data_IF_505724909405
#
_entry.id   IF_505724909405
#
_cell.length_a   1.000
_cell.length_b   1.000
_cell.length_c   1.000
_cell.angle_alpha   90.00
_cell.angle_beta   90.00
_cell.angle_gamma   90.00
#
_symmetry.space_group_name_H-M   'P 1'
#
loop_
_entity.id
_entity.type
_entity.pdbx_description
1 polymer ?
#
# COMPACT_ATOMS: atom_id res chain seq x y z
N UNK A 1 14.17 22.92 -0.73
CA UNK A 1 12.80 22.07 -0.45
C UNK A 1 12.29 23.66 0.59
N UNK A 2 10.83 23.91 -0.20
CA UNK A 2 10.06 25.09 0.75
C UNK A 2 9.51 24.39 1.19
N UNK A 3 9.70 25.04 2.62
CA UNK A 3 8.53 24.41 3.92
C UNK A 3 7.29 25.18 3.93
N UNK A 4 6.28 24.20 3.76
CA UNK A 4 4.87 24.38 3.80
C UNK A 4 4.43 23.24 4.02
N UNK A 5 3.05 22.96 4.90
CA UNK A 5 2.40 21.92 5.32
C UNK A 5 1.42 21.85 4.17
N UNK A 6 1.68 20.01 3.68
CA UNK A 6 1.23 19.78 2.46
C UNK A 6 -0.22 19.50 2.97
N UNK A 7 -1.34 19.57 1.75
CA UNK A 7 -2.66 20.04 2.24
C UNK A 7 -3.51 18.80 2.39
N UNK A 8 -2.45 17.77 1.35
CA UNK A 8 -3.05 16.16 1.19
C UNK A 8 -4.55 16.31 0.97
N UNK A 9 -4.45 16.86 -0.46
CA UNK A 9 -5.79 16.81 -1.28
C UNK A 9 -5.83 15.90 -2.15
N UNK A 10 -4.48 15.32 -2.20
CA UNK A 10 -4.78 14.52 -3.82
C UNK A 10 -4.76 12.97 -3.09
N UNK A 11 -5.79 12.32 -3.40
CA UNK A 11 -6.35 10.66 -3.35
C UNK A 11 -6.11 10.15 -4.38
N UNK A 12 -5.61 8.68 -4.13
CA UNK A 12 -5.81 8.05 -5.75
C UNK A 12 -6.14 6.54 -5.24
N UNK A 13 -7.27 5.94 -6.26
CA UNK A 13 -8.09 4.67 -6.10
C UNK A 13 -9.35 5.23 -6.15
N UNK A 14 -10.48 4.39 -5.45
CA UNK A 14 -11.50 3.91 -5.88
C UNK A 14 -12.23 4.53 -4.20
N UNK A 15 -12.04 5.47 -3.21
CA UNK A 15 -12.63 5.65 -2.42
C UNK A 15 -13.32 4.66 -1.36
N UNK A 16 -14.03 5.18 -0.70
CA UNK A 16 -14.76 4.51 0.34
C UNK A 16 -15.29 3.06 -0.02
N UNK A 17 -15.65 2.45 -1.22
CA UNK A 17 -15.58 1.32 -1.61
C UNK A 17 -14.85 0.30 -2.04
N UNK A 18 -13.74 0.97 -1.95
CA UNK A 18 -12.14 0.02 -2.78
C UNK A 18 -11.11 0.66 -1.38
N UNK A 19 -10.12 0.68 -1.91
CA UNK A 19 -8.61 1.27 -1.79
C UNK A 19 -8.14 2.29 -2.54
N UNK A 20 -8.22 3.77 -1.54
CA UNK A 20 -7.70 4.89 -1.45
C UNK A 20 -6.54 5.04 -0.66
N UNK A 21 -5.73 5.83 -1.40
CA UNK A 21 -4.32 5.97 -0.87
C UNK A 21 -4.53 7.39 -1.25
N UNK A 22 -3.78 8.68 0.05
CA UNK A 22 -3.47 9.95 0.74
C UNK A 22 -2.57 10.16 0.75
N UNK A 23 -1.65 10.59 0.15
CA UNK A 23 -0.34 11.16 0.07
C UNK A 23 -0.10 12.31 0.83
N UNK A 24 0.68 11.77 2.13
CA UNK A 24 0.69 13.53 3.17
C UNK A 24 2.47 13.76 3.12
N UNK A 25 3.08 12.98 2.50
CA UNK A 25 5.03 13.59 2.38
C UNK A 25 5.40 12.28 1.22
N UNK A 26 5.77 12.98 0.26
CA UNK A 26 6.25 12.30 -1.03
C UNK A 26 7.42 12.41 -0.62
N UNK A 27 8.40 11.59 -1.71
CA UNK A 27 9.95 11.68 -1.53
C UNK A 27 10.60 13.15 -1.80
N UNK A 28 9.74 13.80 -3.28
CA UNK A 28 10.56 15.08 -3.21
C UNK A 28 10.14 16.37 -1.89
N UNK A 29 8.84 15.77 -1.18
CA UNK A 29 8.85 16.49 -0.05
C UNK A 29 9.34 16.32 1.18
N UNK A 30 10.44 15.04 0.88
CA UNK A 30 11.20 14.83 2.02
C UNK A 30 12.96 14.43 1.89
N UNK A 31 12.70 15.40 0.32
CA UNK A 31 14.23 14.76 -0.17
C UNK A 31 14.92 13.65 -0.12
N UNK A 32 14.04 12.48 -0.41
CA UNK A 32 14.13 11.09 -0.77
C UNK A 32 13.89 10.31 0.99
N UNK A 33 13.76 11.33 1.94
CA UNK A 33 14.18 10.72 3.39
C UNK A 33 13.12 9.79 3.77
N UNK A 34 11.64 10.15 3.86
CA UNK A 34 10.04 9.49 3.79
C UNK A 34 9.25 9.57 2.96
N UNK A 35 8.36 8.73 2.48
CA UNK A 35 7.34 8.67 1.97
C UNK A 35 6.59 8.24 3.12
N UNK A 36 5.38 9.39 3.35
CA UNK A 36 3.97 8.85 4.15
C UNK A 36 2.13 8.94 3.55
N UNK A 37 1.80 8.13 3.49
CA UNK A 37 0.29 7.96 2.48
C UNK A 37 -0.66 7.48 4.05
N UNK A 38 -1.89 7.63 4.24
CA UNK A 38 -2.84 6.57 4.44
C UNK A 38 -3.15 6.29 3.45
N UNK A 39 -3.25 4.63 3.70
CA UNK A 39 -4.30 3.76 3.33
C UNK A 39 -6.01 3.68 4.06
N UNK A 40 -6.97 4.12 3.06
CA UNK A 40 -8.29 3.90 3.28
C UNK A 40 -8.90 2.32 2.58
N UNK A 41 -9.69 1.83 3.68
CA UNK A 41 -9.66 0.38 2.99
C UNK A 41 -11.20 0.04 2.95
N UNK A 42 -11.98 -0.34 2.19
CA UNK A 42 -13.30 -0.63 2.38
C UNK A 42 -13.38 -2.43 3.21
N UNK A 43 -14.45 -2.49 3.68
CA UNK A 43 -14.83 -3.72 4.55
C UNK A 43 -15.07 -4.39 3.69
N UNK A 44 -14.33 -5.62 3.95
CA UNK A 44 -14.23 -7.25 3.42
C UNK A 44 -13.21 -7.19 1.98
N UNK A 45 -12.71 -5.98 1.61
CA UNK A 45 -11.50 -5.98 0.51
C UNK A 45 -10.61 -6.94 0.67
N UNK A 46 -10.32 -7.79 -0.36
CA UNK A 46 -9.54 -8.24 -0.55
C UNK A 46 -8.37 -8.04 -1.91
N UNK A 47 -7.26 -7.63 -1.25
CA UNK A 47 -6.71 -7.25 -2.61
C UNK A 47 -6.30 -8.05 -3.40
N UNK A 48 -6.27 -7.59 -5.04
CA UNK A 48 -6.53 -8.17 -6.15
C UNK A 48 -4.84 -8.09 -6.59
N UNK A 49 -3.65 -7.11 -5.76
CA UNK A 49 -2.37 -7.07 -5.84
C UNK A 49 -1.73 -8.75 -5.00
N UNK A 50 -0.38 -8.90 -5.69
CA UNK A 50 0.09 -10.21 -5.13
C UNK A 50 0.69 -9.81 -3.58
N UNK A 51 0.71 -10.39 -3.04
CA UNK A 51 1.58 -10.63 -1.92
C UNK A 51 3.33 -10.11 -2.66
N UNK A 52 3.92 -9.27 -1.63
CA UNK A 52 5.61 -8.76 -2.71
C UNK A 52 6.43 -8.51 -1.26
N UNK A 53 7.38 -8.00 -1.60
CA UNK A 53 8.59 -7.96 -0.73
C UNK A 53 9.15 -6.76 -1.30
N UNK A 54 9.82 -5.61 -0.71
CA UNK A 54 10.83 -4.39 -0.71
C UNK A 54 12.24 -4.92 0.14
N UNK A 55 13.20 -4.76 -0.66
CA UNK A 55 14.74 -5.02 -0.69
C UNK A 55 15.24 -3.62 0.00
N UNK A 56 14.61 -3.02 -0.40
CA UNK A 56 15.97 -1.51 -0.11
C UNK A 56 14.84 -0.64 0.97
N UNK A 57 13.94 -0.50 1.34
CA UNK A 57 12.99 0.20 2.41
C UNK A 57 12.04 -0.81 3.11
N UNK A 58 12.32 0.04 4.23
CA UNK A 58 11.06 -0.62 5.41
C UNK A 58 9.66 -0.16 5.01
N UNK A 59 8.58 -0.65 5.50
CA UNK A 59 7.50 -0.09 5.63
C UNK A 59 6.70 -0.20 7.25
N UNK A 60 6.73 0.82 7.87
CA UNK A 60 5.95 0.94 9.30
C UNK A 60 5.01 1.27 8.77
N UNK A 61 3.97 0.50 9.37
CA UNK A 61 2.28 0.83 9.72
C UNK A 61 1.50 1.27 11.27
N UNK A 62 1.04 1.94 10.95
CA UNK A 62 0.22 2.40 12.29
C UNK A 62 -1.05 2.83 12.17
N UNK A 63 -2.14 2.24 12.60
CA UNK A 63 -3.17 1.93 12.73
C UNK A 63 -4.09 3.42 13.17
N UNK A 64 -5.06 3.48 12.38
CA UNK A 64 -5.57 4.97 12.71
C UNK A 64 -7.25 4.71 13.23
N UNK A 65 -7.41 4.00 12.78
CA UNK A 65 -9.64 3.53 12.27
C UNK A 65 -9.40 2.35 12.12
N UNK A 66 -10.28 1.38 12.57
CA UNK A 66 -10.87 0.22 12.26
C UNK A 66 -9.52 -0.98 12.37
N UNK A 67 -9.47 -2.29 11.81
CA UNK A 67 -8.50 -3.63 12.15
C UNK A 67 -8.24 -3.53 10.50
N UNK A 68 -6.91 -3.96 10.19
CA UNK A 68 -6.46 -4.47 9.06
C UNK A 68 -5.55 -5.69 9.28
N UNK A 69 -5.95 -6.63 8.79
CA UNK A 69 -4.87 -7.24 8.56
C UNK A 69 -3.83 -7.87 7.69
N UNK A 70 -2.43 -7.36 8.26
CA UNK A 70 -1.75 -7.48 7.50
C UNK A 70 -0.82 -9.57 7.74
N UNK A 71 -0.57 -10.35 6.19
CA UNK A 71 0.23 -10.98 6.79
C UNK A 71 1.39 -10.83 6.12
N UNK A 72 2.36 -11.10 6.70
CA UNK A 72 3.83 -10.93 6.95
C UNK A 72 4.66 -12.66 6.71
N UNK A 73 5.53 -12.79 6.10
CA UNK A 73 5.96 -14.22 5.96
C UNK A 73 5.05 -15.28 6.15
N UNK A 74 3.78 -15.27 6.08
CA UNK A 74 2.39 -16.22 6.34
C UNK A 74 1.50 -16.20 7.38
N UNK A 75 2.45 -15.33 8.23
CA UNK A 75 1.55 -15.00 9.53
C UNK A 75 0.55 -13.72 9.56
N UNK A 76 -0.60 -14.16 9.65
CA UNK A 76 -1.33 -12.73 10.30
C UNK A 76 -1.13 -12.30 11.05
N UNK A 77 -1.17 -10.80 11.17
CA UNK A 77 -0.99 -9.96 12.52
C UNK A 77 -2.46 -8.90 11.78
N UNK A 78 -2.93 -8.40 13.24
CA UNK A 78 -3.83 -6.91 13.39
C UNK A 78 -3.51 -6.37 13.83
N UNK A 79 -3.60 -4.90 13.13
CA UNK A 79 -3.18 -3.77 13.42
C UNK A 79 -4.28 -2.79 13.34
N UNK A 80 -4.59 -2.22 14.87
CA UNK A 80 -6.06 -1.82 15.35
C UNK A 80 -5.57 -0.30 15.74
N UNK A 81 -6.22 0.75 16.13
CA UNK A 81 -6.38 1.89 16.22
C UNK A 81 -4.92 1.93 17.73
N UNK A 82 -4.18 2.71 17.25
CA UNK A 82 -3.01 2.86 18.34
C UNK A 82 -1.81 1.63 18.01
N UNK A 83 -1.87 0.38 17.14
CA UNK A 83 -1.06 -0.41 16.82
C UNK A 83 0.68 0.01 15.75
N UNK A 84 1.00 -0.19 16.11
CA UNK A 84 2.20 -0.30 14.85
C UNK A 84 3.08 -1.53 14.66
N UNK A 85 3.37 -1.47 13.59
CA UNK A 85 4.22 -3.07 12.70
C UNK A 85 4.86 -2.19 11.81
N UNK A 86 6.45 -2.27 12.24
CA UNK A 86 7.61 -2.63 10.94
C UNK A 86 7.31 -3.43 10.22
N UNK A 87 7.02 -3.63 8.72
CA UNK A 87 7.67 -5.07 8.10
C UNK A 87 9.17 -4.27 7.44
N UNK A 88 9.73 -5.48 7.86
CA UNK A 88 11.46 -5.40 7.38
C UNK A 88 11.44 -5.24 5.96
N UNK A 89 13.30 -4.99 5.35
CA UNK A 89 13.24 -5.06 4.10
C UNK A 89 13.37 -6.99 3.75
N UNK A 90 12.89 -6.92 2.83
CA UNK A 90 12.89 -8.59 2.38
C UNK A 90 11.52 -9.36 2.88
N UNK A 91 10.94 -8.94 3.91
CA UNK A 91 9.44 -9.83 4.50
C UNK A 91 8.30 -9.60 3.49
N UNK A 92 8.05 -11.07 3.38
CA UNK A 92 6.86 -11.00 2.18
C UNK A 92 5.89 -10.58 2.54
N UNK A 93 4.95 -9.70 2.28
CA UNK A 93 4.00 -9.06 2.67
C UNK A 93 2.58 -8.92 2.00
N UNK A 94 1.49 -8.91 2.57
CA UNK A 94 0.07 -7.85 1.85
C UNK A 94 -0.82 -7.74 3.02
N UNK A 95 -1.94 -6.68 2.50
CA UNK A 95 -3.66 -6.78 3.42
C UNK A 95 -4.35 -7.33 2.87
N UNK A 96 -5.14 -7.23 3.59
CA UNK A 96 -6.72 -7.31 3.23
C UNK A 96 -7.08 -6.90 4.76
N UNK A 97 -8.74 -6.58 4.10
CA UNK A 97 -9.92 -6.10 5.40
C UNK A 97 -10.53 -7.12 5.44
N UNK A 98 -10.34 -8.15 6.39
CA UNK A 98 -11.29 -9.04 6.78
C UNK A 98 -12.84 -8.64 7.62
N UNK A 99 -12.38 -7.43 8.20
CA UNK A 99 -13.82 -6.85 9.12
C UNK A 99 -14.74 -6.82 8.46
N UNK A 100 -15.78 -6.21 9.17
CA UNK A 100 -17.25 -5.86 8.23
C UNK A 100 -17.37 -3.89 8.02
N UNK A 101 -16.06 -3.82 8.73
CA UNK A 101 -16.37 -1.79 9.04
C UNK A 101 -15.06 -1.80 8.02
N UNK A 102 -14.64 -0.33 7.37
CA UNK A 102 -13.74 -0.05 7.13
C UNK A 102 -12.46 0.17 8.07
N UNK A 103 -11.40 0.19 7.14
CA UNK A 103 -10.05 0.18 8.12
C UNK A 103 -9.55 1.47 7.38
N UNK A 104 -8.62 2.61 8.59
CA UNK A 104 -7.93 3.70 8.20
C UNK A 104 -5.86 3.17 8.74
N UNK A 105 -5.14 3.17 7.56
CA UNK A 105 -3.75 3.20 8.30
C UNK A 105 -3.30 3.82 7.57
N UNK A 106 -1.30 4.46 8.41
CA UNK A 106 -0.51 5.36 8.29
C UNK A 106 0.24 4.52 7.92
N UNK A 107 0.64 4.76 6.53
CA UNK A 107 2.16 3.99 6.35
C UNK A 107 3.18 5.03 5.76
N UNK A 108 4.34 4.86 6.62
CA UNK A 108 5.21 5.10 6.76
C UNK A 108 6.66 4.58 5.90
N UNK A 109 7.53 4.52 4.65
CA UNK A 109 8.39 4.42 4.01
C UNK A 109 9.48 4.88 4.05
N UNK A 110 10.89 4.50 4.33
CA UNK A 110 11.96 4.77 4.48
C UNK A 110 13.24 4.06 3.83
N UNK A 111 13.97 4.78 3.11
CA UNK A 111 13.72 5.70 2.50
C UNK A 111 12.97 5.86 1.39
N UNK A 112 12.36 6.91 0.98
CA UNK A 112 11.15 7.42 -0.06
C UNK A 112 11.17 6.69 -1.24
N UNK A 113 11.25 5.22 -1.22
CA UNK A 113 11.56 4.63 -2.22
C UNK A 113 9.95 3.92 -3.55
N UNK A 114 8.75 4.39 -2.92
CA UNK A 114 7.37 4.28 -3.26
C UNK A 114 6.89 5.88 -3.25
N UNK A 115 6.14 5.93 -4.50
CA UNK A 115 5.50 7.60 -4.58
C UNK A 115 4.09 7.22 -4.95
N UNK A 116 3.55 8.23 -5.34
CA UNK A 116 2.55 8.56 -6.22
C UNK A 116 2.21 7.68 -7.40
N UNK A 117 3.25 7.50 -8.71
CA UNK A 117 3.33 7.16 -9.75
C UNK A 117 3.01 5.64 -9.69
N UNK A 118 3.69 5.01 -8.59
CA UNK A 118 2.93 3.56 -8.57
C UNK A 118 1.66 3.11 -8.63
N UNK A 119 1.05 3.96 -7.51
CA UNK A 119 -0.26 3.55 -7.75
C UNK A 119 -1.18 3.76 -8.62
N UNK A 120 -0.72 5.63 -9.15
CA UNK A 120 -1.41 5.76 -10.70
C UNK A 120 -1.37 4.66 -11.81
N UNK A 121 -0.41 4.11 -12.02
CA UNK A 121 -0.36 3.38 -12.77
C UNK A 121 -0.94 1.99 -12.25
N UNK A 122 -0.94 1.42 -11.04
CA UNK A 122 -1.77 0.48 -10.83
C UNK A 122 -3.42 0.54 -10.96
N UNK A 123 -4.00 1.76 -10.46
CA UNK A 123 -5.39 1.93 -11.02
C UNK A 123 -5.99 2.46 -12.13
N UNK A 124 -4.85 2.86 -13.11
CA UNK A 124 -4.57 3.29 -14.26
C UNK A 124 -5.38 1.42 -14.64
N UNK A 125 -4.46 0.77 -14.66
CA UNK A 125 -4.77 -0.59 -15.42
C UNK A 125 -6.16 -1.18 -15.14
N UNK A 126 -6.52 -1.23 -13.47
CA UNK A 126 -7.40 -1.64 -13.20
C UNK A 126 -8.91 -0.90 -13.40
N UNK A 127 -9.13 0.22 -13.78
CA UNK A 127 -9.99 1.14 -14.46
C UNK A 127 -9.63 0.60 -16.11
N UNK A 128 -8.71 0.54 -16.83
CA UNK A 128 -8.62 -0.17 -18.04
C UNK A 128 -9.17 -1.41 -18.14
N UNK A 129 -9.09 -2.08 -16.83
CA UNK A 129 -9.66 -3.48 -17.03
C UNK A 129 -11.52 -3.94 -16.94
N UNK A 130 -12.11 -2.49 -16.80
CA UNK A 130 -13.60 -2.18 -16.42
C UNK A 130 -14.53 -3.78 -15.57
N UNK A 131 -13.72 -3.84 -14.24
CA UNK A 131 -14.04 -5.04 -14.11
C UNK A 131 -13.94 -6.46 -14.04
N UNK A 132 -13.41 -6.85 -15.86
CA UNK A 132 -12.30 -7.72 -15.71
C UNK A 132 -11.09 -8.52 -14.88
N UNK A 133 -10.60 -9.55 -15.24
CA UNK A 133 -9.85 -10.14 -14.74
C UNK A 133 -8.45 -9.05 -14.69
N UNK A 134 -7.77 -8.73 -14.31
CA UNK A 134 -6.72 -7.53 -14.14
C UNK A 134 -5.68 -8.20 -15.21
N UNK A 135 -4.53 -7.63 -16.28
CA UNK A 135 -3.46 -7.98 -16.75
C UNK A 135 -2.51 -8.44 -15.28
N UNK A 136 -2.05 -9.52 -14.97
CA UNK A 136 -1.50 -9.76 -13.94
C UNK A 136 0.33 -9.87 -14.44
N UNK A 137 0.28 -9.89 -16.09
CA UNK A 137 1.79 -9.66 -16.00
C UNK A 137 2.26 -8.10 -16.44
N UNK A 138 1.25 -7.44 -16.78
CA UNK A 138 1.67 -5.92 -16.25
C UNK A 138 1.85 -5.60 -15.35
N UNK A 139 0.43 -5.70 -14.62
CA UNK A 139 0.77 -5.68 -12.97
C UNK A 139 2.32 -5.99 -12.35
N UNK A 140 2.35 -7.08 -12.40
CA UNK A 140 3.89 -7.47 -12.03
C UNK A 140 4.94 -7.07 -12.40
N UNK A 141 5.11 -6.10 -13.78
CA UNK A 141 5.73 -5.48 -14.13
C UNK A 141 6.11 -3.76 -13.61
N UNK A 142 4.84 -3.63 -13.20
CA UNK A 142 4.59 -2.16 -12.45
C UNK A 142 5.27 -2.34 -11.21
N UNK A 143 5.20 -3.54 -10.57
CA UNK A 143 5.46 -3.76 -9.24
C UNK A 143 7.04 -3.45 -9.27
N UNK A 144 7.58 -4.56 -10.06
CA UNK A 144 8.75 -4.44 -10.21
C UNK A 144 9.81 -2.76 -10.46
N UNK A 145 9.06 -2.30 -11.14
CA UNK A 145 9.28 -0.74 -12.11
C UNK A 145 9.74 0.25 -10.98
N UNK A 146 8.82 0.03 -9.83
CA UNK A 146 8.64 0.79 -8.74
C UNK A 146 9.39 0.12 -7.29
N UNK A 147 10.08 -0.71 -7.51
CA UNK A 147 10.75 -1.53 -6.61
C UNK A 147 10.01 -2.75 -5.81
N UNK A 148 9.38 -3.14 -6.01
CA UNK A 148 8.55 -4.03 -5.31
C UNK A 148 8.76 -5.65 -5.57
N UNK A 149 9.00 -6.42 -5.32
CA UNK A 149 9.22 -7.85 -5.43
C UNK A 149 8.24 -8.88 -5.66
N UNK A 150 7.29 -9.03 -6.35
CA UNK A 150 5.81 -9.95 -6.29
C UNK A 150 6.38 -11.21 -6.09
N UNK A 151 5.66 -12.06 -4.73
CA UNK A 151 5.82 -12.76 -4.42
C UNK A 151 5.23 -13.88 -5.48
N UNK A 152 5.98 -15.53 -5.75
CA UNK A 152 5.85 -16.13 -6.84
C UNK A 152 4.44 -17.08 -5.70
N UNK A 153 3.14 -17.18 -6.19
CA UNK A 153 2.22 -17.86 -5.25
C UNK A 153 3.11 -19.06 -4.62
N UNK A 154 2.72 -19.36 -3.94
CA UNK A 154 3.11 -20.79 -3.37
C UNK A 154 2.37 -22.19 -3.89
N UNK A 155 3.02 -23.28 -4.93
CA UNK A 155 2.49 -24.38 -5.25
C UNK A 155 1.61 -24.82 -4.89
N UNK A 156 0.77 -25.31 -5.72
CA UNK A 156 -0.53 -25.85 -5.32
C UNK A 156 -0.74 -27.23 -4.98
#
# INVERSE_FOLDING_TARGET
>A
MQLQVNPADETIGDGDKGLAIRFLVTGDGSNGSVAAFELKVASGLRLLAPAHSHDHYEETIYGVDGVLTWTVDGKPIEVGPGDALCIPRGAVHRFDNNGSQGAKVLCVVTPAAIGPDYFREIFAMFHAAAGGPPDKAGMMEIMRRHGLTPAVPPPA
#
